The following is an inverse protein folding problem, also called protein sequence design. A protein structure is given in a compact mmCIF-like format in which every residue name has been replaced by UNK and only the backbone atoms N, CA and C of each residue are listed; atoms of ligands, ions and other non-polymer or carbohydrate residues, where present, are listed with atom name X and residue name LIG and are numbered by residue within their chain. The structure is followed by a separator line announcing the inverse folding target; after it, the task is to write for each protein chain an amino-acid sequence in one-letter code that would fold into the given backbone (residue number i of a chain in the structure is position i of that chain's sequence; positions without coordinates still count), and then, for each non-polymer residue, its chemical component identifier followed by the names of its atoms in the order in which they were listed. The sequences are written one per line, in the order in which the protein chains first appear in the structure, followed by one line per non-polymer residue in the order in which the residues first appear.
data_IF_940119288765
#
_entry.id   IF_940119288765
#
_cell.length_a   1.000
_cell.length_b   1.000
_cell.length_c   1.000
_cell.angle_alpha   90.00
_cell.angle_beta   90.00
_cell.angle_gamma   90.00
#
_symmetry.space_group_name_H-M   'P 1'
#
loop_
_entity.id
_entity.type
_entity.pdbx_description
1 polymer ?
#
# COMPACT_ATOMS: atom_id res chain seq x y z
N UNK A 1 -3.32 -11.09 -7.09
CA UNK A 1 -4.06 -10.37 -5.52
C UNK A 1 -3.45 -11.37 -4.22
N UNK A 2 -3.20 -10.62 -3.55
CA UNK A 2 -2.86 -11.40 -2.20
C UNK A 2 -4.08 -11.09 -1.38
N UNK A 3 -4.24 -12.26 -0.41
CA UNK A 3 -5.69 -11.71 0.99
C UNK A 3 -4.32 -12.03 2.08
N UNK A 4 -4.46 -11.27 2.98
CA UNK A 4 -3.64 -11.96 4.51
C UNK A 4 -5.29 -12.38 5.37
N UNK A 5 -5.26 -13.67 6.04
CA UNK A 5 -6.49 -14.33 6.64
C UNK A 5 -5.76 -14.04 8.01
N UNK A 6 -6.82 -14.33 8.63
CA UNK A 6 -6.51 -14.70 10.20
C UNK A 6 -6.27 -16.37 10.36
N UNK A 7 -6.16 -16.45 11.89
CA UNK A 7 -5.85 -18.51 12.20
C UNK A 7 -7.13 -19.23 12.16
N UNK A 8 -8.41 -18.54 11.44
CA UNK A 8 -9.61 -19.06 10.90
C UNK A 8 -10.09 -18.94 9.50
N UNK A 9 -8.84 -18.61 8.78
CA UNK A 9 -8.93 -18.54 7.56
C UNK A 9 -9.87 -17.49 6.80
N UNK A 10 -9.54 -16.19 7.62
CA UNK A 10 -11.22 -15.17 6.92
C UNK A 10 -10.11 -13.85 7.37
N UNK A 11 -10.96 -13.60 5.64
CA UNK A 11 -9.69 -12.12 4.85
C UNK A 11 -9.77 -11.26 6.23
N UNK A 12 -8.85 -10.22 6.47
CA UNK A 12 -8.75 -9.32 7.05
C UNK A 12 -7.74 -7.99 6.26
N UNK A 13 -7.52 -8.59 5.20
CA UNK A 13 -6.97 -7.58 4.24
C UNK A 13 -6.30 -8.09 2.93
N UNK A 14 -6.15 -7.42 2.07
CA UNK A 14 -5.69 -7.85 0.79
C UNK A 14 -4.70 -6.62 0.48
N UNK A 15 -4.12 -7.14 -0.97
CA UNK A 15 -3.40 -6.51 -1.62
C UNK A 15 -3.29 -7.26 -2.83
N UNK A 16 -3.38 -5.64 -4.34
CA UNK A 16 -3.11 -6.15 -5.44
C UNK A 16 -1.89 -5.67 -5.74
N UNK A 17 -1.34 -6.08 -6.71
CA UNK A 17 0.19 -6.78 -6.92
C UNK A 17 0.30 -6.60 -8.51
N UNK A 18 0.62 -5.85 -9.62
CA UNK A 18 0.95 -6.02 -11.19
C UNK A 18 2.58 -5.78 -10.95
N UNK A 19 3.22 -6.51 -11.64
CA UNK A 19 4.81 -6.45 -11.87
C UNK A 19 5.56 -5.74 -10.35
N UNK A 20 5.84 -5.11 -10.53
CA UNK A 20 6.80 -3.89 -9.56
C UNK A 20 6.06 -3.03 -8.71
N UNK A 21 4.47 -2.58 -9.11
CA UNK A 21 3.52 -2.08 -8.47
C UNK A 21 2.51 -2.31 -7.50
N UNK A 22 2.15 -1.98 -7.16
CA UNK A 22 1.45 -2.37 -5.68
C UNK A 22 -0.16 -1.57 -5.99
N UNK A 23 -1.05 -2.13 -6.86
CA UNK A 23 -2.25 -1.09 -7.25
C UNK A 23 -3.08 -0.84 -5.71
N UNK A 24 -3.28 -1.73 -5.23
CA UNK A 24 -4.23 -1.40 -3.77
C UNK A 24 -3.35 -2.17 -2.29
N UNK A 25 -3.88 -1.82 -1.23
CA UNK A 25 -3.45 -2.13 -0.19
C UNK A 25 -4.49 -1.30 0.72
N UNK A 26 -5.47 -2.81 1.60
CA UNK A 26 -6.53 -2.41 2.28
C UNK A 26 -6.40 -3.64 3.41
N UNK A 27 -6.55 -2.96 4.62
CA UNK A 27 -6.68 -3.77 5.78
C UNK A 27 -8.27 -3.48 6.68
N UNK A 28 -8.23 -4.26 7.21
CA UNK A 28 -9.96 -4.41 8.10
C UNK A 28 -9.44 -3.02 8.84
N UNK A 29 -10.48 -2.15 9.33
CA UNK A 29 -9.99 -1.37 10.98
C UNK A 29 -9.98 -2.21 12.33
N UNK A 30 -11.02 -2.98 12.12
CA UNK A 30 -10.53 -3.70 13.28
C UNK A 30 -8.92 -4.43 13.89
N UNK A 31 -8.37 -4.70 13.17
CA UNK A 31 -6.98 -5.27 12.75
C UNK A 31 -6.08 -4.13 12.21
N UNK A 32 -6.54 -2.84 11.86
CA UNK A 32 -5.15 -1.86 11.56
C UNK A 32 -4.00 -1.42 12.61
N UNK A 33 -3.04 -1.92 12.61
CA UNK A 33 -2.43 -1.19 13.92
C UNK A 33 -1.38 -2.66 14.25
N UNK A 34 -2.46 -4.26 14.12
CA UNK A 34 -1.98 -4.75 14.39
C UNK A 34 -0.04 -5.90 13.44
N UNK A 35 -0.17 -4.76 12.45
CA UNK A 35 1.50 -5.47 11.76
C UNK A 35 0.33 -6.06 10.06
N UNK A 36 -0.59 -6.14 10.46
CA UNK A 36 -1.25 -7.14 8.61
C UNK A 36 -0.56 -6.01 7.48
N UNK A 37 -0.88 -4.98 7.71
CA UNK A 37 -0.44 -4.09 6.43
C UNK A 37 1.00 -4.13 6.25
N UNK A 38 2.02 -4.35 6.87
CA UNK A 38 3.27 -4.52 6.94
C UNK A 38 3.92 -5.78 6.58
N UNK A 39 3.18 -6.95 6.95
CA UNK A 39 3.37 -8.02 6.32
C UNK A 39 3.12 -7.98 4.79
N UNK A 40 2.13 -7.57 4.51
CA UNK A 40 1.47 -7.75 3.13
C UNK A 40 2.71 -6.47 2.43
N UNK A 41 3.08 -5.62 2.36
CA UNK A 41 4.36 -5.35 2.42
C UNK A 41 5.64 -5.61 2.18
N UNK A 42 6.18 -6.57 3.44
CA UNK A 42 7.10 -7.32 3.19
C UNK A 42 6.80 -8.75 2.21
N UNK A 43 5.45 -9.01 1.88
CA UNK A 43 5.47 -9.91 1.17
C UNK A 43 5.72 -9.60 -0.17
N UNK A 44 5.39 -8.64 -0.90
CA UNK A 44 5.49 -8.05 -1.81
C UNK A 44 6.10 -7.23 -2.33
N UNK A 45 7.71 -6.83 -1.11
CA UNK A 45 8.60 -6.70 -1.38
C UNK A 45 9.45 -7.86 -1.93
N UNK A 46 9.06 -9.16 -1.45
CA UNK A 46 9.92 -10.42 -1.82
C UNK A 46 9.74 -11.27 -3.27
N UNK A 47 8.51 -10.44 -3.82
CA UNK A 47 8.20 -10.77 -5.24
C UNK A 47 8.70 -9.14 -5.99
N UNK A 48 8.33 -8.31 -5.63
CA UNK A 48 9.00 -6.86 -6.27
C UNK A 48 9.94 -6.17 -5.45
N UNK A 49 11.33 -6.18 -5.63
CA UNK A 49 12.24 -5.64 -4.52
C UNK A 49 11.90 -3.90 -5.06
N UNK A 50 11.98 -3.72 -6.28
CA UNK A 50 11.55 -2.23 -6.51
C UNK A 50 10.48 -1.68 -6.62
N UNK A 51 9.70 -2.52 -5.44
CA UNK A 51 8.27 -2.21 -4.88
C UNK A 51 7.60 -0.67 -4.90
N UNK A 52 6.43 -0.13 -5.85
CA UNK A 52 6.01 0.95 -5.91
C UNK A 52 4.82 1.15 -5.71
N UNK A 53 4.18 2.16 -5.14
CA UNK A 53 2.99 2.16 -5.19
C UNK A 53 2.03 3.72 -4.97
N UNK A 54 1.03 3.46 -5.08
CA UNK A 54 -0.23 5.05 -5.35
C UNK A 54 -0.72 5.19 -4.13
N UNK A 55 -1.33 6.25 -3.29
CA UNK A 55 -1.76 7.09 -2.14
C UNK A 55 -2.28 8.00 -2.52
N UNK A 56 -3.80 8.03 -1.80
CA UNK A 56 -4.32 9.55 -1.99
C UNK A 56 -4.10 10.77 -1.08
N UNK A 57 -3.79 11.52 -1.71
CA UNK A 57 -2.95 12.67 -0.99
C UNK A 57 -3.52 12.73 0.35
N UNK A 58 -4.77 12.73 0.17
CA UNK A 58 -5.67 13.03 1.54
C UNK A 58 -5.96 12.34 2.59
N UNK A 59 -4.80 11.08 2.29
CA UNK A 59 -5.78 9.61 3.13
C UNK A 59 -4.05 10.12 4.04
N UNK A 60 -4.03 10.85 5.14
CA UNK A 60 -2.96 11.42 5.97
C UNK A 60 -1.71 9.95 6.40
N UNK A 61 -3.27 9.47 6.96
CA UNK A 61 -3.13 8.30 7.96
C UNK A 61 -1.92 6.69 6.91
N UNK A 62 -2.57 6.88 5.43
CA UNK A 62 -2.25 5.71 4.50
C UNK A 62 -0.56 6.28 4.47
N UNK A 63 -0.51 7.45 4.06
CA UNK A 63 0.96 8.13 3.33
C UNK A 63 1.82 8.13 4.66
N UNK A 64 1.23 8.59 5.87
CA UNK A 64 1.97 8.22 7.47
C UNK A 64 2.47 6.75 7.89
N UNK A 65 1.78 5.67 7.31
CA UNK A 65 2.07 4.34 6.95
C UNK A 65 3.11 4.00 6.32
N UNK A 66 2.57 4.23 4.90
CA UNK A 66 3.99 3.97 3.71
C UNK A 66 5.18 4.75 4.35
N UNK A 67 5.89 5.99 4.59
CA UNK A 67 6.42 6.56 5.25
C UNK A 67 7.38 5.82 6.32
N UNK A 68 6.70 5.41 7.12
CA UNK A 68 7.18 4.05 8.33
C UNK A 68 7.94 3.03 7.94
N UNK A 69 7.34 2.30 7.03
CA UNK A 69 7.57 1.48 6.49
C UNK A 69 8.83 1.29 5.31
N UNK A 70 9.18 2.33 5.08
CA UNK A 70 10.01 3.01 4.16
C UNK A 70 9.89 3.15 2.67
N UNK A 71 8.77 3.65 2.59
CA UNK A 71 8.45 4.33 1.49
C UNK A 71 9.04 5.82 1.22
N UNK A 72 9.04 6.65 -0.10
CA UNK A 72 9.53 7.84 -0.59
C UNK A 72 8.36 8.43 -1.16
N UNK A 73 7.94 9.79 -1.34
CA UNK A 73 7.32 10.23 -2.69
C UNK A 73 8.55 10.19 -3.64
N UNK A 74 8.29 9.62 -4.74
CA UNK A 74 8.40 10.32 -5.92
C UNK A 74 8.00 11.01 -7.21
N UNK A 75 6.38 11.51 -6.88
CA UNK A 75 5.75 12.12 -7.76
C UNK A 75 4.55 12.16 -7.17
N UNK A 76 3.75 13.05 -7.59
CA UNK A 76 2.43 13.50 -7.37
C UNK A 76 1.23 13.70 -8.82
N UNK A 77 0.16 13.33 -8.67
CA UNK A 77 -0.95 13.36 -9.81
C UNK A 77 -1.49 14.06 -9.36
N UNK A 78 -2.15 15.22 -10.00
CA UNK A 78 -3.60 16.00 -9.52
C UNK A 78 -4.99 15.79 -9.65
N UNK A 79 -4.98 14.61 -10.42
CA UNK A 79 -5.81 13.41 -10.77
C UNK A 79 -5.62 12.29 -10.80
N UNK A 80 -6.52 11.08 -10.09
CA UNK A 80 -6.81 9.58 -10.22
C UNK A 80 -6.54 8.95 -11.36
N UNK A 81 -6.70 7.89 -11.65
CA UNK A 81 -6.65 7.44 -13.12
C UNK A 81 -8.07 7.25 -14.05
N UNK A 82 -8.92 7.67 -13.34
CA UNK A 82 -10.21 7.95 -13.90
C UNK A 82 -10.13 9.54 -14.21
N UNK A 83 -9.07 10.17 -13.76
CA UNK A 83 -9.60 11.98 -14.30
C UNK A 83 -10.13 12.54 -13.17
N UNK A 84 -10.33 11.88 -12.30
CA UNK A 84 -10.96 13.24 -11.17
C UNK A 84 -10.56 13.65 -10.39
N UNK A 85 -10.95 14.73 -9.57
CA UNK A 85 -9.83 15.60 -8.80
C UNK A 85 -9.41 14.72 -7.18
N UNK A 86 -9.04 14.24 -7.52
CA UNK A 86 -8.20 13.07 -6.32
C UNK A 86 -6.90 13.04 -6.41
N UNK A 87 -5.51 13.96 -5.88
CA UNK A 87 -4.58 13.46 -6.01
C UNK A 87 -3.89 12.32 -5.22
N UNK A 88 -2.69 11.95 -6.41
CA UNK A 88 -2.80 10.90 -5.30
C UNK A 88 -0.91 10.94 -5.59
N UNK A 89 -0.39 10.57 -4.87
CA UNK A 89 0.91 10.73 -4.06
C UNK A 89 1.66 9.34 -4.86
N UNK A 90 2.66 9.40 -5.64
CA UNK A 90 3.19 8.15 -6.47
C UNK A 90 4.72 8.14 -5.15
N UNK A 91 4.98 6.82 -5.01
CA UNK A 91 5.25 6.00 -3.80
C UNK A 91 6.70 4.80 -4.42
N UNK A 92 7.95 5.04 -4.24
CA UNK A 92 8.91 3.96 -3.87
C UNK A 92 9.42 3.40 -2.62
N UNK A 93 9.47 1.97 -2.90
CA UNK A 93 10.51 1.25 -1.38
C UNK A 93 11.37 2.13 -1.63
N UNK A 94 12.50 2.58 -0.42
CA UNK A 94 13.63 3.22 -0.39
C UNK A 94 14.64 2.07 1.07
N UNK A 95 13.57 1.86 1.83
CA UNK A 95 14.38 0.77 2.74
C UNK A 95 15.09 1.78 3.50
N UNK A 96 14.68 2.84 4.08
CA UNK A 96 15.62 3.61 5.19
C UNK A 96 14.86 3.00 6.48
#
# INVERSE_FOLDING_TARGET
MWVAVNERDQPVGFMLLSGQHMDALFIDPDVCGCGVGRMLVEHALSMAPELTTNVNEQNEQAVGFYKKVGFKVTGRSEVDDLGKPYPLLNLAYVGE
#
